data_IF_657809392604
#
_entry.id   IF_657809392604
#
_cell.length_a   1.000
_cell.length_b   1.000
_cell.length_c   1.000
_cell.angle_alpha   90.00
_cell.angle_beta   90.00
_cell.angle_gamma   90.00
#
_symmetry.space_group_name_H-M   'P 1'
#
loop_
_entity.id
_entity.type
_entity.pdbx_description
1 polymer ?
#
# COMPACT_ATOMS: atom_id res chain seq x y z
N UNK A 1 -7.85 -14.82 -31.20
CA UNK A 1 -7.81 -13.59 -30.53
C UNK A 1 -7.94 -14.19 -28.89
N UNK A 2 -8.47 -14.90 -28.16
CA UNK A 2 -9.07 -15.59 -27.50
C UNK A 2 -7.50 -16.35 -26.76
N UNK A 3 -6.99 -17.12 -27.67
CA UNK A 3 -5.53 -17.74 -27.30
C UNK A 3 -4.49 -16.58 -26.69
N UNK A 4 -4.15 -15.93 -27.65
CA UNK A 4 -3.39 -14.64 -27.35
C UNK A 4 -3.72 -13.61 -26.32
N UNK A 5 -5.06 -13.46 -25.67
CA UNK A 5 -5.36 -13.05 -24.55
C UNK A 5 -4.93 -13.81 -23.34
N UNK A 6 -5.69 -15.31 -23.59
CA UNK A 6 -5.12 -15.96 -22.12
C UNK A 6 -3.80 -16.14 -21.82
N UNK A 7 -2.61 -16.37 -22.75
CA UNK A 7 -1.01 -16.36 -22.86
C UNK A 7 -0.24 -15.08 -22.23
N UNK A 8 -1.48 -14.20 -22.44
CA UNK A 8 -0.78 -12.55 -21.80
C UNK A 8 -1.79 -12.45 -20.91
N UNK A 9 -2.83 -13.27 -20.28
CA UNK A 9 -2.93 -13.16 -18.90
C UNK A 9 -2.18 -14.01 -18.02
N UNK A 10 -1.71 -15.35 -18.29
CA UNK A 10 -0.48 -16.09 -17.65
C UNK A 10 0.54 -15.67 -17.80
N UNK A 11 1.20 -14.73 -18.50
CA UNK A 11 2.25 -13.86 -18.38
C UNK A 11 1.86 -12.54 -16.97
N UNK A 12 0.94 -12.39 -17.20
CA UNK A 12 0.92 -11.26 -16.06
C UNK A 12 1.03 -11.91 -14.81
N UNK A 13 0.15 -13.33 -14.84
CA UNK A 13 -0.35 -13.85 -13.24
C UNK A 13 1.19 -14.59 -13.04
N UNK A 14 1.96 -15.01 -14.06
CA UNK A 14 3.43 -15.97 -13.79
C UNK A 14 4.25 -14.83 -13.37
N UNK A 15 4.19 -13.70 -13.35
CA UNK A 15 5.07 -12.31 -12.56
C UNK A 15 4.39 -12.51 -11.22
N UNK A 16 3.73 -12.37 -10.56
CA UNK A 16 2.68 -12.05 -9.15
C UNK A 16 3.33 -13.14 -8.66
N UNK A 17 2.56 -14.50 -9.48
CA UNK A 17 3.32 -15.60 -8.67
C UNK A 17 4.74 -15.96 -8.32
N UNK A 18 5.93 -15.52 -9.35
CA UNK A 18 7.01 -15.23 -8.92
C UNK A 18 7.36 -14.47 -7.42
N UNK A 19 7.22 -13.21 -8.27
CA UNK A 19 6.91 -12.01 -7.00
C UNK A 19 7.07 -12.74 -5.55
N UNK A 20 5.45 -13.55 -5.22
CA UNK A 20 5.06 -13.81 -3.94
C UNK A 20 6.11 -14.91 -3.63
N UNK A 21 6.54 -15.51 -4.38
CA UNK A 21 7.75 -16.41 -4.31
C UNK A 21 8.57 -15.82 -3.65
N UNK A 22 9.31 -14.91 -4.24
CA UNK A 22 10.55 -14.24 -3.75
C UNK A 22 9.98 -13.52 -2.14
N UNK A 23 8.86 -12.76 -2.06
CA UNK A 23 8.59 -11.97 -1.34
C UNK A 23 8.75 -13.10 0.34
N UNK A 24 7.93 -14.22 0.10
CA UNK A 24 7.83 -15.28 1.06
C UNK A 24 9.42 -15.40 1.74
N UNK A 25 10.51 -15.76 0.52
CA UNK A 25 11.98 -16.05 0.78
C UNK A 25 12.59 -15.01 2.15
N UNK A 26 11.96 -13.68 1.18
CA UNK A 26 12.92 -12.49 2.14
C UNK A 26 11.72 -12.01 3.00
N UNK A 27 10.64 -12.82 3.64
CA UNK A 27 10.12 -12.23 4.56
C UNK A 27 10.56 -13.40 5.90
N UNK A 28 11.00 -14.79 5.64
CA UNK A 28 11.59 -15.58 6.12
C UNK A 28 13.04 -15.18 6.88
N UNK A 29 13.77 -14.76 5.97
CA UNK A 29 14.91 -13.88 5.63
C UNK A 29 14.85 -12.35 6.97
N UNK A 30 13.73 -11.94 6.69
CA UNK A 30 13.25 -10.52 7.49
C UNK A 30 13.10 -11.07 9.06
N UNK A 31 12.19 -12.21 9.23
CA UNK A 31 11.37 -12.85 10.34
C UNK A 31 12.82 -13.32 11.09
N UNK A 32 14.34 -13.82 10.36
CA UNK A 32 15.67 -14.25 10.88
C UNK A 32 16.06 -13.66 11.54
N UNK A 33 16.10 -11.66 11.08
CA UNK A 33 17.03 -11.02 10.81
C UNK A 33 16.30 -10.01 12.08
N UNK A 34 15.17 -10.47 12.28
CA UNK A 34 14.49 -9.52 13.28
C UNK A 34 14.48 -7.76 12.98
N UNK A 35 13.81 -8.06 11.90
CA UNK A 35 13.96 -6.85 11.10
C UNK A 35 13.36 -5.82 11.67
N UNK A 36 12.13 -6.68 11.57
CA UNK A 36 10.47 -6.02 11.92
C UNK A 36 10.33 -5.94 13.46
N UNK A 37 11.03 -6.70 14.20
CA UNK A 37 11.30 -6.51 15.54
C UNK A 37 11.95 -4.97 16.16
N UNK A 38 12.92 -4.96 15.23
CA UNK A 38 13.80 -3.89 15.42
C UNK A 38 13.45 -2.03 15.04
N UNK A 39 12.18 -2.65 13.88
CA UNK A 39 11.37 -1.25 13.05
C UNK A 39 10.51 -0.90 14.04
N UNK A 40 9.52 -2.23 15.08
CA UNK A 40 8.55 -1.87 15.64
C UNK A 40 9.85 -1.43 17.30
N UNK A 41 10.67 -1.46 17.91
CA UNK A 41 11.11 -1.07 18.70
C UNK A 41 11.01 0.71 18.97
N UNK A 42 11.77 0.92 17.39
CA UNK A 42 11.72 2.43 17.02
C UNK A 42 10.49 3.04 16.58
N UNK A 43 9.61 2.03 16.39
CA UNK A 43 7.86 2.91 16.44
C UNK A 43 7.47 3.22 17.78
N UNK A 44 7.72 2.45 18.19
CA UNK A 44 7.50 2.11 20.31
C UNK A 44 8.18 3.07 20.98
N UNK A 45 9.09 3.07 20.23
CA UNK A 45 10.24 4.62 21.22
C UNK A 45 9.54 5.56 20.90
N UNK A 46 8.62 6.21 19.66
CA UNK A 46 8.65 7.00 19.03
C UNK A 46 7.19 7.44 19.49
N UNK A 47 6.17 6.68 19.76
CA UNK A 47 4.82 6.34 19.23
C UNK A 47 4.22 6.47 20.63
N UNK A 48 3.77 6.92 21.63
CA UNK A 48 2.71 6.89 22.72
C UNK A 48 1.42 6.76 22.66
N UNK A 49 1.01 6.36 21.16
CA UNK A 49 -0.62 6.11 21.10
C UNK A 49 -0.73 5.31 19.42
N UNK A 50 -1.47 4.38 19.38
CA UNK A 50 -2.04 3.68 17.75
C UNK A 50 -1.59 4.68 16.74
N UNK A 51 -2.94 5.87 17.00
CA UNK A 51 -2.69 7.25 16.21
C UNK A 51 -1.92 7.60 15.46
N UNK A 52 -0.65 7.80 16.23
CA UNK A 52 0.91 8.34 16.01
C UNK A 52 1.81 7.07 14.98
N UNK A 53 1.09 5.87 15.87
CA UNK A 53 2.00 4.39 14.94
C UNK A 53 1.46 4.54 13.13
N UNK A 54 -0.04 4.70 13.55
CA UNK A 54 -0.69 4.84 12.11
C UNK A 54 -0.52 6.13 11.11
N UNK A 55 -0.13 7.05 11.92
CA UNK A 55 0.22 8.22 10.79
C UNK A 55 1.72 7.83 10.35
N UNK A 56 2.87 7.55 11.50
CA UNK A 56 4.16 6.75 10.81
C UNK A 56 3.69 5.37 9.82
N UNK A 57 3.01 4.93 9.77
CA UNK A 57 3.16 4.09 8.43
C UNK A 57 2.40 4.45 7.51
N UNK A 58 1.49 5.50 7.57
CA UNK A 58 0.63 5.95 6.54
C UNK A 58 2.32 7.01 5.90
N UNK A 59 2.75 7.49 6.88
CA UNK A 59 4.16 8.49 5.95
C UNK A 59 5.18 7.85 5.26
N UNK A 60 5.48 6.77 6.04
CA UNK A 60 6.31 5.34 5.55
C UNK A 60 5.70 4.98 4.23
N UNK A 61 4.39 4.13 3.60
CA UNK A 61 3.70 4.18 2.86
C UNK A 61 3.45 4.71 1.72
N UNK A 62 3.39 6.23 2.04
CA UNK A 62 3.02 7.19 1.48
C UNK A 62 4.86 7.84 0.37
N UNK A 63 5.75 7.32 1.01
CA UNK A 63 6.95 7.93 0.74
C UNK A 63 7.63 6.35 -0.11
N UNK A 64 7.54 5.37 0.39
CA UNK A 64 8.19 4.40 -0.64
C UNK A 64 7.20 4.09 -1.25
N UNK A 65 5.96 4.53 -1.74
CA UNK A 65 4.74 4.02 -3.08
C UNK A 65 4.94 5.14 -3.70
N UNK A 66 5.73 6.01 -3.74
CA UNK A 66 5.60 7.11 -4.62
C UNK A 66 7.27 6.96 -5.44
N UNK A 67 7.82 5.73 -4.87
CA UNK A 67 9.43 5.28 -5.82
C UNK A 67 8.96 4.15 -6.52
N UNK A 68 8.63 3.08 -5.16
CA UNK A 68 8.41 1.69 -5.67
C UNK A 68 7.03 1.33 -5.95
N UNK A 69 6.95 0.22 -7.06
CA UNK A 69 5.22 -0.52 -7.45
C UNK A 69 4.61 -0.58 -6.56
N UNK A 70 3.60 -0.26 -6.39
CA UNK A 70 2.23 -0.71 -5.41
C UNK A 70 2.30 -2.78 -4.61
N UNK A 71 2.45 -3.02 -5.84
CA UNK A 71 2.63 -4.76 -5.86
C UNK A 71 3.34 -5.13 -4.76
N UNK A 72 5.10 -5.12 -5.13
CA UNK A 72 5.91 -5.10 -5.19
C UNK A 72 5.96 -4.17 -3.25
N UNK A 73 5.62 -3.22 -3.44
CA UNK A 73 5.95 -2.98 -1.83
C UNK A 73 5.16 -3.69 -0.77
N UNK A 74 3.73 -4.02 -1.52
CA UNK A 74 2.35 -4.76 -0.53
C UNK A 74 2.93 -6.21 -0.26
N UNK A 75 3.72 -6.83 -1.31
CA UNK A 75 3.88 -7.80 -1.01
C UNK A 75 5.77 -7.87 0.08
N UNK A 76 6.30 -7.29 -0.06
CA UNK A 76 7.70 -6.96 0.69
C UNK A 76 7.39 -6.17 1.95
N UNK A 77 6.49 -4.99 2.32
CA UNK A 77 6.85 -4.51 3.64
C UNK A 77 5.61 -4.38 4.04
N UNK A 78 4.41 -4.79 3.57
CA UNK A 78 3.49 -5.29 4.19
C UNK A 78 3.64 -6.32 5.39
N UNK A 79 3.87 -7.11 5.29
CA UNK A 79 4.14 -8.73 6.01
C UNK A 79 5.29 -8.21 7.23
N UNK A 80 6.09 -7.37 6.58
CA UNK A 80 6.90 -6.42 7.94
C UNK A 80 5.95 -5.63 8.99
N UNK A 81 5.35 -4.88 8.39
CA UNK A 81 4.47 -3.95 9.44
C UNK A 81 3.31 -4.78 9.96
N UNK A 82 2.57 -5.65 9.55
CA UNK A 82 1.68 -6.88 10.34
C UNK A 82 1.91 -6.99 11.43
N UNK A 83 3.39 -7.46 12.36
CA UNK A 83 3.09 -7.58 13.62
C UNK A 83 3.15 -6.26 14.23
N UNK A 84 3.71 -5.19 13.74
CA UNK A 84 3.46 -3.84 14.60
C UNK A 84 2.02 -3.61 14.38
N UNK A 85 1.24 -3.81 13.53
CA UNK A 85 -0.54 -3.51 14.20
C UNK A 85 -1.03 -3.89 14.85
N UNK A 86 -0.70 -5.15 14.36
CA UNK A 86 -0.96 -6.09 16.03
C UNK A 86 -0.87 -6.45 16.95
N UNK A 87 0.10 -5.49 17.46
CA UNK A 87 0.73 -5.39 18.85
C UNK A 87 0.67 -3.75 18.97
N UNK A 88 -0.04 -2.55 18.64
CA UNK A 88 -0.91 -1.75 18.90
C UNK A 88 -1.81 -2.13 19.05
N UNK A 89 -2.77 -3.08 18.61
CA UNK A 89 -4.09 -3.75 18.82
C UNK A 89 -5.11 -2.91 17.13
N UNK A 90 -4.33 -2.63 16.31
CA UNK A 90 -4.67 -2.25 15.00
C UNK A 90 -5.65 -3.17 14.38
N UNK A 91 -6.69 -3.25 13.99
CA UNK A 91 -7.58 -4.17 12.63
C UNK A 91 -7.21 -4.63 11.56
N UNK A 92 -7.02 -5.99 11.07
CA UNK A 92 -6.19 -6.42 10.24
C UNK A 92 -6.74 -5.15 8.72
N UNK A 93 -8.09 -5.83 8.71
CA UNK A 93 -8.95 -5.61 8.07
C UNK A 93 -8.77 -3.82 7.58
N UNK A 94 -9.03 -3.37 8.82
CA UNK A 94 -8.40 -1.60 8.49
C UNK A 94 -7.46 -1.55 8.05
N UNK A 95 -6.26 -2.14 8.77
CA UNK A 95 -5.12 -2.05 8.42
C UNK A 95 -4.80 -2.11 6.52
N UNK A 96 -5.54 -3.17 6.09
CA UNK A 96 -5.11 -3.39 4.69
C UNK A 96 -5.87 -2.88 4.22
N UNK A 97 -6.95 -2.07 4.10
CA UNK A 97 -7.98 -1.31 3.40
C UNK A 97 -6.85 -0.07 3.44
N UNK A 98 -6.10 0.23 4.52
CA UNK A 98 -6.19 1.58 4.54
C UNK A 98 -4.45 1.79 4.16
N UNK A 99 -3.57 0.63 3.63
CA UNK A 99 -1.96 0.08 2.66
C UNK A 99 -2.59 0.36 1.70
N UNK A 100 -4.01 -0.08 1.39
CA UNK A 100 -4.38 -0.43 -0.15
C UNK A 100 -4.68 1.26 -0.36
N UNK A 101 -5.00 2.10 0.20
CA UNK A 101 -5.39 2.81 -0.20
C UNK A 101 -4.14 4.38 -0.34
N UNK A 102 -3.27 4.02 0.38
CA UNK A 102 -1.90 4.86 0.67
C UNK A 102 -1.51 4.32 -0.63
N UNK A 103 -0.95 2.94 -1.06
CA UNK A 103 -0.57 2.37 -2.75
C UNK A 103 -1.28 3.33 -3.88
N UNK A 104 -2.55 3.12 -3.86
CA UNK A 104 -3.55 3.73 -4.93
C UNK A 104 -3.03 5.53 -4.56
N UNK A 105 -2.53 6.21 -3.58
CA UNK A 105 -2.19 7.39 -3.69
C UNK A 105 -0.80 7.61 -4.52
N UNK A 106 0.18 6.80 -4.20
CA UNK A 106 1.56 6.44 -4.09
C UNK A 106 1.31 5.96 -5.69
N UNK A 107 0.89 5.57 -6.16
CA UNK A 107 1.06 5.33 -8.02
C UNK A 107 0.44 6.57 -8.59
N UNK A 108 -0.33 7.04 -8.11
CA UNK A 108 -0.93 8.84 -8.50
C UNK A 108 -0.08 9.75 -8.72
N UNK A 109 0.83 9.92 -7.60
CA UNK A 109 1.49 10.96 -6.74
C UNK A 109 2.93 10.74 -8.22
N UNK A 110 3.30 12.28 -8.27
CA UNK A 110 4.30 12.88 -9.18
C UNK A 110 5.67 12.42 -8.80
N UNK A 111 6.15 11.86 -8.47
CA UNK A 111 7.59 11.49 -8.03
C UNK A 111 8.16 10.18 -9.82
N UNK A 112 7.33 8.91 -9.11
CA UNK A 112 7.30 7.94 -9.64
C UNK A 112 6.22 7.48 -10.70
N UNK A 113 5.00 8.10 -10.25
CA UNK A 113 3.39 7.68 -10.60
C UNK A 113 3.49 6.92 -11.66
N UNK A 114 3.35 5.52 -12.20
CA UNK A 114 3.31 4.47 -12.67
C UNK A 114 1.98 4.80 -13.64
N UNK A 115 0.74 4.88 -13.14
CA UNK A 115 -0.72 5.21 -13.87
C UNK A 115 -0.55 6.58 -14.57
N UNK A 116 0.02 7.43 -14.06
CA UNK A 116 0.64 8.60 -14.75
C UNK A 116 1.19 8.22 -15.98
N UNK A 117 1.91 7.80 -16.01
CA UNK A 117 2.78 7.86 -17.37
C UNK A 117 2.57 6.47 -18.31
N UNK A 118 1.49 6.17 -17.64
CA UNK A 118 0.54 4.98 -18.35
C UNK A 118 -0.38 5.83 -19.31
N UNK A 119 -1.11 6.23 -18.70
CA UNK A 119 -2.35 7.51 -18.89
C UNK A 119 -1.71 8.19 -20.18
N UNK A 120 -0.33 8.92 -19.37
CA UNK A 120 0.17 9.70 -20.46
C UNK A 120 0.66 9.64 -22.04
N UNK A 121 1.04 8.13 -22.08
CA UNK A 121 1.84 7.75 -22.92
C UNK A 121 0.38 7.10 -23.79
N UNK A 122 -0.86 6.40 -23.15
CA UNK A 122 -2.15 6.29 -24.10
C UNK A 122 -2.77 7.54 -24.54
N UNK A 123 -2.38 8.37 -23.80
CA UNK A 123 -3.38 9.89 -24.23
C UNK A 123 -2.29 10.77 -25.21
N UNK A 124 -1.10 10.39 -25.07
CA UNK A 124 -0.52 11.00 -26.20
C UNK A 124 -0.27 12.79 -25.56
N UNK A 125 -0.05 12.85 -24.20
CA UNK A 125 -0.10 13.89 -23.03
C UNK A 125 1.35 13.87 -22.49
N UNK A 126 2.07 15.08 -22.39
CA UNK A 126 2.95 15.35 -21.30
C UNK A 126 2.40 14.80 -19.94
N UNK A 127 2.67 13.99 -19.42
CA UNK A 127 3.26 13.49 -17.96
C UNK A 127 2.64 15.23 -16.98
N UNK A 128 3.32 15.93 -17.06
CA UNK A 128 2.83 17.18 -16.38
C UNK A 128 1.04 17.63 -16.78
N UNK A 129 1.17 17.51 -18.08
CA UNK A 129 -0.69 17.53 -18.15
C UNK A 129 -1.64 16.89 -17.80
N UNK A 130 -1.38 15.03 -17.42
CA UNK A 130 -2.14 14.15 -16.55
C UNK A 130 -1.85 14.68 -15.35
N UNK A 131 -0.51 15.03 -14.84
CA UNK A 131 -0.81 15.29 -13.39
C UNK A 131 -1.14 16.38 -13.08
N UNK A 132 -1.43 17.54 -13.63
CA UNK A 132 -2.19 18.79 -12.87
C UNK A 132 -3.52 18.32 -13.10
N UNK A 133 -4.01 17.04 -14.12
CA UNK A 133 -5.33 17.05 -13.89
C UNK A 133 -5.80 16.14 -13.13
N UNK A 134 -4.92 15.41 -12.53
CA UNK A 134 -5.36 14.46 -11.30
C UNK A 134 -5.38 14.87 -10.20
N UNK A 135 -4.05 15.94 -9.60
CA UNK A 135 -3.98 16.69 -8.27
C UNK A 135 -5.34 17.12 -8.00
N UNK A 136 -6.00 17.33 -8.57
CA UNK A 136 -7.23 17.92 -8.07
C UNK A 136 -8.26 16.78 -7.26
N UNK A 137 -8.12 15.47 -8.27
CA UNK A 137 -8.96 13.93 -7.69
C UNK A 137 -7.40 13.40 -6.36
N UNK A 138 -6.45 14.08 -6.37
CA UNK A 138 -5.70 13.28 -4.93
C UNK A 138 -6.63 14.56 -3.91
N UNK A 139 -6.67 14.97 -3.79
CA UNK A 139 -7.61 15.85 -2.69
C UNK A 139 -8.74 14.87 -1.56
N UNK A 140 -9.52 14.63 -2.87
CA UNK A 140 -10.52 13.77 -1.49
C UNK A 140 -9.88 12.22 -1.50
N UNK A 141 -8.88 12.13 -2.17
CA UNK A 141 -8.63 10.56 -1.79
C UNK A 141 -7.46 10.48 -0.47
N UNK A 142 -6.97 11.64 0.08
CA UNK A 142 -6.20 12.06 0.95
C UNK A 142 -6.94 12.18 2.39
N UNK A 143 -7.99 13.10 2.04
CA UNK A 143 -8.67 13.47 2.74
C UNK A 143 -9.62 12.15 3.33
N UNK A 144 -10.07 11.01 2.94
CA UNK A 144 -10.48 10.08 2.93
C UNK A 144 -9.54 9.71 3.89
N UNK A 145 -8.43 9.12 3.49
CA UNK A 145 -6.92 8.89 4.09
C UNK A 145 -7.27 8.79 5.36
N UNK A 146 -6.76 10.28 5.59
CA UNK A 146 -6.96 11.18 6.97
C UNK A 146 -8.30 10.60 7.90
N UNK A 147 -8.97 10.89 7.35
CA UNK A 147 -10.21 10.53 7.94
C UNK A 147 -10.77 8.69 8.41
N UNK A 148 -10.90 8.02 7.76
CA UNK A 148 -10.47 6.60 7.85
C UNK A 148 -9.44 6.32 8.81
N UNK A 149 -8.18 7.13 8.82
CA UNK A 149 -7.28 6.73 9.91
C UNK A 149 -7.39 7.54 11.49
N UNK A 150 -8.50 8.54 11.45
CA UNK A 150 -9.17 9.04 12.41
C UNK A 150 -10.40 8.00 13.32
N UNK A 151 -10.86 7.56 12.35
CA UNK A 151 -12.20 6.96 12.69
C UNK A 151 -11.71 5.54 11.70
N UNK A 152 -11.63 5.06 12.39
CA UNK A 152 -10.97 3.37 11.66
C UNK A 152 -12.30 2.34 11.49
N UNK A 153 -13.35 2.73 12.24
CA UNK A 153 -14.82 2.21 12.73
C UNK A 153 -15.83 2.52 11.10
N UNK A 154 -15.13 2.83 10.67
CA UNK A 154 -16.36 3.60 8.77
C UNK A 154 -16.04 1.93 8.19
N UNK A 155 -14.32 1.50 8.35
CA UNK A 155 -14.23 0.49 7.68
C UNK A 155 -14.34 -0.86 8.22
N UNK A 156 -14.51 -0.78 9.70
CA UNK A 156 -14.86 -2.41 10.56
C UNK A 156 -16.40 -2.23 10.37
N UNK A 157 -16.96 -0.90 9.72
CA UNK A 157 -18.27 -1.42 10.49
C UNK A 157 -19.10 -2.22 9.95
N UNK A 158 -19.14 -2.20 8.50
CA UNK A 158 -19.67 -3.64 7.77
C UNK A 158 -19.12 -5.08 7.76
N UNK A 159 -17.73 -5.19 8.48
CA UNK A 159 -17.14 -6.28 8.24
C UNK A 159 -18.16 -6.81 9.53
N UNK A 160 -17.67 -5.74 10.79
CA UNK A 160 -18.44 -6.50 11.93
C UNK A 160 -19.98 -6.98 12.06
N UNK A 161 -20.71 -6.39 11.01
CA UNK A 161 -22.30 -6.37 10.92
C UNK A 161 -22.75 -7.53 9.95
N UNK A 162 -21.53 -8.24 8.81
CA UNK A 162 -22.03 -9.41 7.85
C UNK A 162 -20.69 -10.86 8.69
N UNK A 163 -20.07 -10.50 9.02
CA UNK A 163 -19.00 -11.34 10.07
C UNK A 163 -18.75 -11.18 11.38
N UNK A 164 -19.54 -11.80 12.48
CA UNK A 164 -19.74 -11.59 13.98
C UNK A 164 -18.32 -12.67 14.29
#
# INVERSE_FOLDING_TARGET
MLFNSCVEAMAITGVVALMIMTVTFFGDMIAREQVAMRIADVFVAVADSPLMVLVMINALLLFLGMFIDALALQFLVLPMLIPIAMQFNIDLVFFGVMTTLNMMIGILTPPMGMALFVVARVGNMSVSTVTKGVLPFLIPIFVTLILITIFPQIITFIPNLLIP
#
